data_IF_567114073828
#
_entry.id   IF_567114073828
#
_cell.length_a   1.000
_cell.length_b   1.000
_cell.length_c   1.000
_cell.angle_alpha   90.00
_cell.angle_beta   90.00
_cell.angle_gamma   90.00
#
_symmetry.space_group_name_H-M   'P 1'
#
loop_
_entity.id
_entity.type
_entity.pdbx_description
1 polymer ?
#
# COMPACT_ATOMS: atom_id res chain seq x y z
N UNK A 1 5.16 -3.89 -2.63
CA UNK A 1 5.82 -4.97 -1.31
C UNK A 1 7.00 -5.11 -1.98
N UNK A 2 7.21 -5.87 -1.31
CA UNK A 2 9.14 -5.92 -1.21
C UNK A 2 9.49 -7.10 -1.01
N UNK A 3 10.95 -7.86 -1.63
CA UNK A 3 11.42 -9.09 -0.98
C UNK A 3 11.25 -8.89 0.84
N UNK A 4 11.71 -9.89 1.26
CA UNK A 4 11.87 -9.86 3.22
C UNK A 4 10.61 -9.37 3.63
N UNK A 5 9.56 -9.55 2.78
CA UNK A 5 8.04 -8.71 3.90
C UNK A 5 7.97 -10.16 4.28
N UNK A 6 7.61 -10.20 5.35
CA UNK A 6 6.70 -11.04 6.50
C UNK A 6 5.31 -10.50 6.69
N UNK A 7 4.29 -11.14 7.52
CA UNK A 7 3.06 -10.88 7.86
C UNK A 7 3.28 -9.79 9.08
N UNK A 8 2.73 -8.49 8.51
CA UNK A 8 2.62 -7.56 9.86
C UNK A 8 1.77 -7.89 11.23
N UNK A 9 1.12 -8.87 11.00
CA UNK A 9 0.10 -9.17 12.37
C UNK A 9 0.32 -10.31 12.66
N UNK A 10 -0.37 -11.02 13.40
CA UNK A 10 -0.49 -12.21 13.43
C UNK A 10 -1.33 -12.72 12.66
N UNK A 11 -0.72 -14.05 11.96
CA UNK A 11 -1.94 -14.95 11.08
C UNK A 11 -3.15 -14.81 11.26
N UNK A 12 -3.53 -15.46 12.79
CA UNK A 12 -4.43 -15.05 13.84
C UNK A 12 -5.50 -14.85 13.60
N UNK A 13 -5.30 -13.49 13.13
CA UNK A 13 -6.47 -12.15 13.40
C UNK A 13 -6.21 -12.18 11.98
N UNK A 14 -6.34 -12.63 10.90
CA UNK A 14 -6.05 -12.97 9.43
C UNK A 14 -6.76 -14.01 8.88
N UNK A 15 -6.69 -15.37 10.02
CA UNK A 15 -7.46 -16.95 9.31
C UNK A 15 -8.68 -16.65 8.63
N UNK A 16 -8.87 -17.09 7.19
CA UNK A 16 -10.16 -17.39 6.91
C UNK A 16 -11.20 -18.25 7.71
N UNK A 17 -12.50 -17.42 8.04
CA UNK A 17 -13.64 -18.49 8.94
C UNK A 17 -13.96 -19.70 8.30
N UNK A 18 -13.49 -19.93 7.01
CA UNK A 18 -14.21 -21.13 5.93
C UNK A 18 -13.08 -21.94 5.21
N UNK A 19 -11.15 -21.46 5.86
CA UNK A 19 -10.44 -22.34 5.33
C UNK A 19 -9.48 -22.05 5.74
N UNK A 20 -9.08 -22.54 6.83
CA UNK A 20 -7.89 -22.49 8.35
C UNK A 20 -6.45 -22.79 7.45
N UNK A 21 -5.38 -21.86 8.35
CA UNK A 21 -4.23 -22.50 7.99
C UNK A 21 -3.53 -24.03 7.79
N UNK A 22 -4.32 -24.61 9.18
CA UNK A 22 -4.36 -25.83 8.98
C UNK A 22 -4.79 -26.73 7.63
N UNK A 23 -5.88 -26.46 7.53
CA UNK A 23 -6.58 -27.17 6.28
C UNK A 23 -5.62 -27.02 5.03
N UNK A 24 -5.21 -25.83 5.25
CA UNK A 24 -4.25 -25.42 3.80
C UNK A 24 -2.75 -25.99 3.87
N UNK A 25 -2.18 -26.31 5.01
CA UNK A 25 -0.54 -26.40 4.75
C UNK A 25 -0.34 -28.08 5.52
N UNK A 26 -1.55 -28.50 5.88
CA UNK A 26 -1.79 -29.54 6.74
C UNK A 26 -0.92 -29.82 8.02
N UNK A 27 -0.43 -28.98 8.58
CA UNK A 27 0.49 -28.54 9.41
C UNK A 27 0.58 -27.28 10.26
N UNK A 28 0.65 -27.06 11.40
CA UNK A 28 0.66 -25.57 12.03
C UNK A 28 2.43 -24.98 11.71
N UNK A 29 1.60 -23.76 12.18
CA UNK A 29 2.66 -22.96 10.71
C UNK A 29 3.13 -21.54 12.49
N UNK A 30 4.18 -20.87 12.21
CA UNK A 30 4.66 -19.82 13.07
C UNK A 30 3.74 -18.51 13.01
N UNK A 31 3.66 -18.12 13.76
CA UNK A 31 2.43 -16.64 13.64
C UNK A 31 2.64 -15.64 12.17
N UNK A 32 3.86 -15.24 11.91
CA UNK A 32 4.34 -14.52 10.51
C UNK A 32 5.06 -15.18 10.00
N UNK A 33 3.99 -15.72 8.94
CA UNK A 33 4.84 -15.99 7.27
C UNK A 33 5.01 -15.00 6.13
N UNK A 34 6.12 -15.69 5.84
CA UNK A 34 6.68 -14.86 4.80
C UNK A 34 5.13 -14.30 3.53
N UNK A 35 5.84 -13.15 2.95
CA UNK A 35 4.64 -13.04 2.14
C UNK A 35 4.33 -14.10 0.82
N UNK A 36 5.44 -15.12 0.37
CA UNK A 36 5.12 -15.90 -0.43
C UNK A 36 4.01 -17.50 0.38
N UNK A 37 4.19 -17.56 1.38
CA UNK A 37 3.02 -18.43 2.21
C UNK A 37 2.04 -17.60 2.65
N UNK A 38 1.60 -16.62 2.61
CA UNK A 38 0.32 -15.79 2.47
C UNK A 38 -0.58 -15.95 1.06
N UNK A 39 0.44 -15.74 0.32
CA UNK A 39 -0.43 -15.80 -1.15
C UNK A 39 -0.16 -17.33 -1.45
N UNK A 40 0.39 -18.29 -0.99
CA UNK A 40 -0.25 -19.80 -0.94
C UNK A 40 -1.21 -20.05 -0.31
N UNK A 41 -1.72 -19.45 0.86
CA UNK A 41 -2.54 -19.87 1.56
C UNK A 41 -4.10 -19.12 0.94
N UNK A 42 -3.70 -17.98 0.57
CA UNK A 42 -4.60 -17.22 -0.52
C UNK A 42 -5.45 -17.80 -1.53
N UNK A 43 -3.90 -18.35 -2.41
CA UNK A 43 -4.56 -19.01 -3.40
C UNK A 43 -5.24 -20.28 -3.65
N UNK A 44 -4.92 -20.97 -2.38
CA UNK A 44 -5.41 -22.09 -2.20
C UNK A 44 -6.96 -22.16 -2.15
N UNK A 45 -7.29 -20.88 -1.16
CA UNK A 45 -8.61 -21.06 -0.74
C UNK A 45 -9.57 -21.05 -2.02
N UNK A 46 -9.18 -19.77 -3.58
CA UNK A 46 -9.77 -19.85 -4.52
C UNK A 46 -9.60 -20.10 -5.43
N UNK A 47 -8.35 -21.33 -5.23
CA UNK A 47 -8.51 -22.39 -6.41
C UNK A 47 -9.37 -23.46 -5.83
N UNK A 48 -9.44 -23.79 -4.56
CA UNK A 48 -11.08 -25.20 -4.19
C UNK A 48 -12.18 -24.41 -4.49
N UNK A 49 -12.28 -22.60 -4.99
CA UNK A 49 -13.79 -22.19 -4.87
C UNK A 49 -14.07 -22.10 -6.66
N UNK A 50 -13.44 -22.79 -7.41
CA UNK A 50 -13.24 -22.57 -8.76
C UNK A 50 -13.38 -21.33 -9.78
N UNK A 51 -13.32 -19.80 -8.51
CA UNK A 51 -13.15 -18.47 -9.24
C UNK A 51 -13.09 -18.03 -10.71
N UNK A 52 -11.30 -19.12 -10.69
CA UNK A 52 -10.44 -18.38 -11.92
C UNK A 52 -11.30 -17.79 -13.11
N UNK A 53 -11.79 -18.81 -13.89
CA UNK A 53 -12.49 -18.58 -15.29
C UNK A 53 -13.24 -16.99 -15.10
N UNK A 54 -13.68 -16.49 -14.50
CA UNK A 54 -14.43 -15.20 -14.23
C UNK A 54 -13.78 -14.33 -14.42
N UNK A 55 -12.21 -14.57 -14.12
CA UNK A 55 -11.65 -13.21 -14.11
C UNK A 55 -10.27 -13.63 -15.50
N UNK A 56 -10.28 -11.85 -16.11
CA UNK A 56 -9.97 -11.57 -16.97
C UNK A 56 -8.30 -11.28 -16.81
N UNK A 57 -6.92 -11.60 -16.36
CA UNK A 57 -6.30 -11.25 -16.23
C UNK A 57 -5.34 -10.23 -17.44
N UNK A 58 -4.54 -9.65 -17.36
CA UNK A 58 -4.16 -8.55 -18.30
C UNK A 58 -5.17 -7.43 -18.85
N UNK A 59 -6.31 -7.28 -18.15
CA UNK A 59 -7.21 -6.71 -18.23
C UNK A 59 -7.57 -5.78 -17.93
N UNK A 60 -7.02 -4.52 -18.05
CA UNK A 60 -7.06 -3.14 -17.54
C UNK A 60 -8.47 -2.23 -17.63
N UNK A 61 -8.98 -1.54 -16.19
CA UNK A 61 -10.18 -1.33 -16.61
C UNK A 61 -10.17 0.33 -16.61
N UNK A 62 -10.00 1.41 -17.63
CA UNK A 62 -10.18 2.33 -18.37
C UNK A 62 -11.29 3.14 -18.32
N UNK A 63 -12.36 2.68 -18.12
CA UNK A 63 -13.55 3.89 -17.60
C UNK A 63 -14.71 2.87 -17.61
N UNK A 64 -15.29 3.94 -16.12
CA UNK A 64 -16.65 3.46 -15.99
C UNK A 64 -18.04 4.11 -16.07
N UNK A 65 -18.90 4.07 -17.08
CA UNK A 65 -19.88 5.22 -17.07
C UNK A 65 -21.31 4.43 -16.43
N UNK A 66 -22.16 5.40 -16.30
CA UNK A 66 -23.54 4.72 -16.00
C UNK A 66 -24.27 5.47 -16.57
N UNK A 67 -25.68 4.98 -17.13
CA UNK A 67 -26.49 5.37 -18.10
C UNK A 67 -28.14 5.24 -17.10
N UNK A 68 -28.74 6.74 -16.84
CA UNK A 68 -29.69 6.63 -15.84
C UNK A 68 -31.08 6.08 -16.77
N UNK A 69 -31.31 6.27 -17.97
CA UNK A 69 -32.02 5.34 -18.67
C UNK A 69 -32.40 4.06 -19.06
N UNK A 70 -30.88 3.54 -19.20
CA UNK A 70 -30.96 1.84 -19.06
C UNK A 70 -30.61 1.28 -17.70
N UNK A 71 -30.28 2.06 -17.00
CA UNK A 71 -29.82 1.38 -15.61
C UNK A 71 -28.70 0.63 -15.73
N UNK A 72 -27.76 0.58 -16.51
CA UNK A 72 -26.43 0.08 -16.56
C UNK A 72 -24.85 0.71 -16.66
N UNK A 73 -24.37 -0.48 -15.82
CA UNK A 73 -23.04 0.63 -16.35
C UNK A 73 -22.35 -0.01 -17.20
N UNK A 74 -21.75 0.64 -18.39
CA UNK A 74 -20.43 0.40 -19.08
C UNK A 74 -19.39 0.41 -19.06
N UNK A 75 -18.57 -0.64 -18.77
CA UNK A 75 -16.91 -0.87 -18.60
C UNK A 75 -16.12 -0.66 -19.68
N UNK A 76 -15.60 -0.25 -19.91
CA UNK A 76 -14.57 -0.14 -21.20
C UNK A 76 -13.18 -0.57 -20.17
N UNK A 77 -12.81 -1.12 -20.96
CA UNK A 77 -11.66 -1.98 -20.81
C UNK A 77 -10.29 -2.48 -21.76
N UNK A 78 -9.19 -2.66 -21.21
CA UNK A 78 -8.20 -2.70 -22.34
C UNK A 78 -7.60 -3.89 -21.95
N UNK A 79 -7.50 -4.83 -22.99
CA UNK A 79 -6.68 -6.13 -22.84
C UNK A 79 -5.47 -6.65 -23.40
N UNK A 80 -4.20 -6.39 -22.66
CA UNK A 80 -2.96 -6.34 -22.76
C UNK A 80 -2.60 -7.44 -23.53
N UNK A 81 -2.99 -8.58 -23.61
CA UNK A 81 -2.56 -9.76 -24.54
C UNK A 81 -2.72 -9.99 -25.41
N UNK A 82 -4.20 -8.58 -26.26
CA UNK A 82 -4.62 -8.89 -27.48
C UNK A 82 -4.69 -6.88 -27.87
N UNK A 83 -3.82 -6.49 -27.07
CA UNK A 83 -3.59 -4.96 -27.42
C UNK A 83 -4.76 -4.36 -28.17
N UNK A 84 -6.70 -4.71 -27.08
CA UNK A 84 -7.28 -4.51 -27.82
C UNK A 84 -8.14 -3.61 -26.49
N UNK A 85 -8.88 -2.52 -27.20
CA UNK A 85 -9.72 -2.04 -25.55
C UNK A 85 -11.36 -2.44 -26.48
N UNK A 86 -12.12 -2.64 -25.39
CA UNK A 86 -13.73 -3.69 -25.88
C UNK A 86 -14.65 -2.75 -24.68
N UNK A 87 -15.97 -2.57 -24.52
CA UNK A 87 -16.89 -1.98 -23.69
C UNK A 87 -17.92 -3.28 -23.35
N UNK A 88 -18.53 -3.63 -22.34
CA UNK A 88 -19.44 -4.64 -21.98
C UNK A 88 -19.98 -4.01 -20.80
N UNK A 89 -21.27 -4.19 -20.85
CA UNK A 89 -22.58 -3.92 -19.76
C UNK A 89 -22.87 -4.38 -18.95
N UNK A 90 -22.91 -4.01 -17.70
CA UNK A 90 -23.74 -4.37 -15.89
C UNK A 90 -24.11 -3.97 -15.49
N UNK A 91 -25.31 -4.93 -14.58
CA UNK A 91 -26.30 -4.04 -13.72
C UNK A 91 -25.66 -3.38 -12.70
N UNK A 92 -24.36 -4.18 -12.13
CA UNK A 92 -23.31 -3.78 -10.82
C UNK A 92 -21.80 -3.61 -11.04
N UNK A 93 -21.66 -2.56 -10.37
CA UNK A 93 -20.05 -3.14 -10.23
C UNK A 93 -19.95 -2.97 -9.15
N UNK A 94 -18.61 -3.22 -8.57
CA UNK A 94 -17.57 -3.70 -7.55
C UNK A 94 -16.04 -3.56 -7.67
N UNK A 95 -16.06 -2.29 -7.25
CA UNK A 95 -14.37 -1.53 -7.30
C UNK A 95 -14.07 -2.62 -5.77
N UNK A 96 -13.00 -3.18 -6.42
CA UNK A 96 -11.78 -3.84 -5.35
C UNK A 96 -10.56 -3.44 -6.05
N UNK A 97 -10.25 -2.33 -6.06
CA UNK A 97 -9.16 -1.69 -6.89
C UNK A 97 -8.24 -1.62 -5.95
N UNK A 98 -8.05 -1.30 -4.33
CA UNK A 98 -7.57 -1.36 -3.64
C UNK A 98 -7.31 0.01 -3.10
N UNK A 99 -6.48 0.67 -2.11
CA UNK A 99 -6.16 2.06 -1.97
C UNK A 99 -4.36 2.16 -1.58
N UNK A 100 -3.79 1.31 -1.79
CA UNK A 100 -2.25 1.09 -0.90
C UNK A 100 -1.64 1.31 -2.44
N UNK A 101 -1.75 2.01 -3.80
CA UNK A 101 -0.85 1.74 -4.54
C UNK A 101 -0.67 3.06 -5.40
N UNK A 102 -1.44 3.86 -5.20
CA UNK A 102 -1.36 5.06 -5.64
C UNK A 102 -0.55 6.08 -4.67
N UNK A 103 1.31 6.57 -4.89
CA UNK A 103 1.92 7.24 -3.52
C UNK A 103 1.60 8.13 -3.21
N UNK A 104 1.66 8.85 -1.80
CA UNK A 104 1.39 10.31 -1.59
C UNK A 104 3.15 10.70 -1.42
N UNK A 105 3.41 11.47 -2.29
CA UNK A 105 5.27 12.22 -2.52
C UNK A 105 4.73 13.40 -2.38
N UNK A 106 4.85 13.58 -1.21
CA UNK A 106 5.18 15.44 -0.92
C UNK A 106 7.01 15.77 -1.36
N UNK A 107 6.93 16.94 -1.62
CA UNK A 107 7.94 17.25 -2.02
C UNK A 107 8.62 18.41 -0.74
N UNK A 108 9.65 17.83 -0.66
CA UNK A 108 10.36 18.63 0.21
C UNK A 108 11.82 20.14 0.41
N UNK A 109 12.25 20.93 0.51
CA UNK A 109 13.00 21.50 -0.32
C UNK A 109 14.18 20.76 -0.07
N UNK A 110 15.19 20.63 -1.37
CA UNK A 110 16.49 20.11 -1.97
C UNK A 110 16.21 18.90 -2.28
N UNK A 111 15.26 17.98 -2.50
CA UNK A 111 15.05 17.00 -3.24
C UNK A 111 15.27 16.60 -4.67
N UNK A 112 15.43 17.89 -5.10
CA UNK A 112 15.29 17.95 -6.46
C UNK A 112 17.01 18.15 -6.63
N UNK A 113 17.84 18.23 -5.85
CA UNK A 113 19.15 18.90 -5.79
C UNK A 113 20.20 17.71 -4.97
N UNK A 114 19.27 16.63 -3.74
CA UNK A 114 19.43 15.66 -3.35
C UNK A 114 20.58 14.88 -4.17
N UNK A 115 21.97 14.46 -3.75
CA UNK A 115 22.95 13.92 -4.48
C UNK A 115 22.79 12.01 -3.53
N UNK A 116 21.69 11.82 -3.51
CA UNK A 116 21.10 10.52 -3.47
C UNK A 116 19.83 9.85 -3.81
N UNK A 117 19.43 8.61 -3.46
CA UNK A 117 18.20 8.02 -3.66
C UNK A 117 17.12 8.15 -3.61
N UNK A 118 16.01 9.46 -3.44
CA UNK A 118 14.72 9.58 -3.30
C UNK A 118 13.60 8.28 -3.94
N UNK A 119 12.99 7.89 -2.92
CA UNK A 119 11.88 6.89 -3.50
C UNK A 119 11.05 7.00 -2.18
N UNK A 120 9.65 6.60 -3.02
CA UNK A 120 8.38 6.08 -2.26
C UNK A 120 8.48 4.93 -1.50
N UNK A 121 7.98 4.37 -0.39
CA UNK A 121 7.77 2.89 0.12
C UNK A 121 7.07 2.08 -1.07
N UNK A 122 6.33 2.67 -1.97
CA UNK A 122 5.42 1.92 -2.94
C UNK A 122 6.35 1.61 -3.86
N UNK A 123 8.12 1.65 -4.32
CA UNK A 123 8.96 1.26 -5.52
C UNK A 123 9.92 0.95 -4.67
N UNK A 124 10.07 0.83 -3.26
CA UNK A 124 11.35 0.01 -2.25
C UNK A 124 11.11 -1.34 -2.89
N UNK A 125 12.22 -2.23 -3.24
CA UNK A 125 12.17 -3.69 -3.67
C UNK A 125 13.08 -4.09 -2.63
N UNK A 126 14.57 -4.14 -2.65
CA UNK A 126 15.56 -4.80 -1.81
C UNK A 126 16.25 -3.91 -0.82
N UNK A 127 15.96 -4.49 0.43
CA UNK A 127 16.99 -3.71 1.48
C UNK A 127 18.17 -3.43 0.93
N UNK A 128 19.04 -4.43 0.62
CA UNK A 128 20.29 -4.72 0.20
C UNK A 128 21.00 -3.85 -0.94
N UNK A 129 19.88 -2.94 -1.05
CA UNK A 129 20.91 -1.53 -1.87
C UNK A 129 20.93 -0.85 -0.89
N UNK A 130 20.36 -0.87 0.10
CA UNK A 130 21.05 0.40 1.28
C UNK A 130 22.09 -0.47 2.09
N UNK A 131 22.53 -1.42 1.94
CA UNK A 131 23.63 -1.94 2.97
C UNK A 131 24.88 -0.95 2.99
N UNK A 132 25.52 -0.69 4.36
CA UNK A 132 26.52 0.40 4.75
C UNK A 132 25.73 1.85 4.38
N UNK A 133 24.90 1.97 4.01
CA UNK A 133 23.92 3.38 3.85
C UNK A 133 23.22 3.86 5.17
N UNK A 134 23.58 5.22 5.36
CA UNK A 134 23.03 6.41 6.53
C UNK A 134 21.46 6.10 5.62
N UNK A 135 20.27 5.93 6.22
CA UNK A 135 19.08 6.33 5.26
C UNK A 135 18.09 7.34 6.35
N UNK A 136 17.50 7.81 5.27
CA UNK A 136 16.33 8.94 6.20
C UNK A 136 15.34 8.14 6.01
N UNK A 137 14.58 7.83 7.16
CA UNK A 137 13.07 7.20 6.40
C UNK A 137 11.74 8.61 6.87
N UNK A 138 11.04 8.92 5.96
CA UNK A 138 9.87 9.80 6.16
C UNK A 138 9.06 9.01 6.71
N UNK A 139 7.83 9.56 7.65
CA UNK A 139 6.67 8.63 8.38
C UNK A 139 7.00 7.60 9.42
N UNK A 140 5.72 7.29 9.91
CA UNK A 140 5.51 7.34 11.61
C UNK A 140 4.77 5.65 11.64
N UNK A 141 4.60 5.36 10.83
CA UNK A 141 3.46 3.98 10.56
C UNK A 141 4.12 2.60 9.99
N UNK A 142 3.42 2.24 9.69
CA UNK A 142 3.96 0.80 9.07
C UNK A 142 4.89 0.55 8.22
N UNK A 143 4.61 1.27 7.22
CA UNK A 143 5.71 1.43 6.13
C UNK A 143 7.15 2.03 6.75
N UNK A 144 7.24 2.97 7.51
CA UNK A 144 8.60 2.87 7.99
C UNK A 144 8.93 2.75 9.17
N UNK A 145 7.85 1.48 9.96
CA UNK A 145 8.62 0.61 10.90
C UNK A 145 9.17 -0.87 10.21
N UNK A 146 8.61 -1.64 9.13
CA UNK A 146 8.80 -2.12 8.48
C UNK A 146 10.15 -2.27 7.85
N UNK A 147 10.25 -1.29 6.71
CA UNK A 147 11.34 -1.10 5.52
C UNK A 147 12.10 -0.71 6.41
N UNK A 148 12.28 0.57 7.36
CA UNK A 148 13.64 0.92 8.40
C UNK A 148 13.89 -0.76 9.01
N UNK A 149 12.73 -1.76 9.57
CA UNK A 149 13.59 -2.84 9.92
C UNK A 149 14.58 -3.57 8.98
N UNK A 150 13.72 -3.55 7.65
CA UNK A 150 14.28 -4.71 6.40
C UNK A 150 16.00 -3.99 6.36
N UNK A 151 16.12 -2.67 6.72
CA UNK A 151 17.23 -1.90 6.11
C UNK A 151 17.95 -2.38 7.07
N UNK A 152 17.79 -1.85 8.58
CA UNK A 152 18.67 -2.37 9.55
C UNK A 152 18.73 -3.90 9.69
N UNK A 153 17.92 -4.79 9.16
CA UNK A 153 18.48 -6.45 9.72
C UNK A 153 19.46 -6.72 8.07
N UNK A 154 19.55 -6.15 7.12
CA UNK A 154 19.88 -6.26 6.10
C UNK A 154 21.57 -5.27 6.03
N UNK A 155 21.40 -5.20 7.07
CA UNK A 155 23.28 -3.96 7.00
C UNK A 155 23.14 -2.35 6.44
N UNK A 156 22.35 -2.17 6.50
CA UNK A 156 22.44 -0.49 6.25
C UNK A 156 23.71 -0.18 7.26
N UNK A 157 24.11 1.00 6.94
CA UNK A 157 24.95 1.22 8.08
C UNK A 157 24.01 2.43 9.42
N UNK A 158 23.02 3.03 9.41
CA UNK A 158 21.94 3.87 10.34
C UNK A 158 20.94 4.33 9.54
N UNK A 159 20.19 4.09 10.31
CA UNK A 159 18.17 4.42 10.01
C UNK A 159 18.44 5.67 11.13
N UNK A 160 17.63 6.59 10.26
CA UNK A 160 17.13 7.97 11.04
C UNK A 160 15.80 7.92 10.47
N UNK A 161 14.81 7.90 11.21
CA UNK A 161 13.22 7.64 10.91
C UNK A 161 12.36 9.52 11.61
N UNK A 162 12.08 9.73 10.62
CA UNK A 162 11.18 11.13 10.34
C UNK A 162 9.63 11.03 10.84
N UNK A 163 9.21 11.65 12.36
CA UNK A 163 7.98 11.82 12.20
C UNK A 163 7.24 13.28 12.03
N UNK A 164 6.07 13.66 11.48
CA UNK A 164 5.81 14.98 11.56
C UNK A 164 4.49 15.58 13.02
N UNK A 165 4.40 14.44 13.02
CA UNK A 165 3.24 14.82 14.35
C UNK A 165 3.04 14.04 15.64
N UNK A 166 3.48 13.11 15.73
CA UNK A 166 3.89 12.02 16.96
C UNK A 166 5.31 10.77 16.74
N UNK A 167 6.24 10.78 17.36
CA UNK A 167 6.93 9.69 16.99
C UNK A 167 6.89 8.39 17.13
N UNK A 168 6.92 7.29 16.61
CA UNK A 168 6.71 5.81 16.78
C UNK A 168 7.19 5.32 18.44
N UNK A 169 8.21 5.86 19.05
CA UNK A 169 8.09 6.00 20.37
C UNK A 169 8.97 4.24 20.66
N UNK A 170 9.25 3.45 19.42
CA UNK A 170 9.75 2.03 19.86
C UNK A 170 11.26 2.34 20.83
N UNK A 171 11.94 0.69 21.43
CA UNK A 171 12.83 0.92 22.06
C UNK A 171 14.11 0.34 20.78
N UNK A 172 14.49 1.63 19.91
CA UNK A 172 14.90 1.27 18.71
C UNK A 172 16.40 0.98 18.98
N UNK A 173 17.07 0.51 18.07
CA UNK A 173 18.21 -0.19 17.99
C UNK A 173 19.79 0.67 18.31
N UNK A 174 20.84 0.58 18.26
CA UNK A 174 22.10 1.83 18.74
C UNK A 174 21.86 2.30 17.72
N UNK A 175 21.57 1.80 16.41
CA UNK A 175 22.04 2.89 15.09
C UNK A 175 21.07 3.15 14.59
N UNK A 176 19.72 3.58 15.02
CA UNK A 176 18.35 3.87 14.98
C UNK A 176 18.08 5.00 15.34
N UNK A 177 17.73 6.15 15.16
CA UNK A 177 17.89 7.40 15.72
C UNK A 177 16.11 7.71 15.59
N UNK A 178 15.28 8.67 16.28
CA UNK A 178 13.79 9.09 15.40
C UNK A 178 14.26 10.45 15.68
N UNK A 179 13.55 11.41 14.57
CA UNK A 179 13.52 13.18 14.69
C UNK A 179 12.52 13.23 14.02
N UNK A 180 12.54 14.42 14.91
CA UNK A 180 10.79 15.40 14.81
C UNK A 180 11.15 15.74 12.45
N UNK A 181 10.01 16.53 12.46
CA UNK A 181 9.73 16.93 11.00
C UNK A 181 10.86 17.29 10.14
N UNK A 182 11.22 16.68 9.20
CA UNK A 182 11.99 16.82 8.11
C UNK A 182 11.97 18.75 7.30
N UNK A 183 12.63 19.66 7.74
CA UNK A 183 12.36 20.71 6.83
C UNK A 183 12.33 20.89 5.50
N UNK A 184 14.02 20.66 5.35
CA UNK A 184 14.94 20.85 3.83
C UNK A 184 15.93 19.62 4.16
N UNK A 185 16.56 19.78 2.66
CA UNK A 185 17.73 18.77 2.54
C UNK A 185 18.56 20.04 1.86
N UNK A 186 19.59 19.64 1.94
CA UNK A 186 21.53 20.76 1.73
C UNK A 186 22.37 19.49 1.34
N UNK A 187 22.56 19.54 -0.12
CA UNK A 187 23.28 18.41 -0.49
C UNK A 187 23.21 17.05 0.23
N UNK A 188 23.77 16.38 1.11
CA UNK A 188 23.27 14.95 1.54
C UNK A 188 22.86 15.38 3.11
N UNK A 189 22.91 16.32 3.47
CA UNK A 189 22.65 17.24 4.79
C UNK A 189 20.88 17.41 5.16
N UNK A 190 20.46 16.28 5.72
CA UNK A 190 18.74 16.93 6.28
C UNK A 190 18.56 17.61 7.88
N UNK A 191 17.76 18.58 7.31
CA UNK A 191 17.85 19.29 8.31
C UNK A 191 16.32 19.19 9.39
N UNK A 192 16.35 18.96 10.48
CA UNK A 192 15.13 18.49 11.13
C UNK A 192 14.51 20.06 12.33
N UNK A 193 13.14 19.95 12.66
CA UNK A 193 12.80 20.88 12.86
C UNK A 193 12.96 21.42 14.55
N UNK A 194 13.65 20.36 15.53
CA UNK A 194 14.71 20.92 16.66
C UNK A 194 15.75 21.35 16.24
N UNK A 195 16.51 22.14 14.84
CA UNK A 195 17.68 22.19 14.55
C UNK A 195 18.67 21.37 14.69
N UNK A 196 18.08 20.40 14.94
CA UNK A 196 19.36 19.14 14.55
C UNK A 196 19.67 18.64 13.12
N UNK A 197 20.70 18.17 12.84
CA UNK A 197 20.99 17.73 11.20
C UNK A 197 22.01 16.29 11.31
N UNK A 198 21.62 15.96 9.80
CA UNK A 198 22.23 14.72 9.55
C UNK A 198 22.81 14.12 8.00
N UNK A 199 23.86 13.87 7.83
CA UNK A 199 23.78 13.45 6.74
C UNK A 199 23.40 12.06 6.39
N UNK A 200 22.93 11.79 4.98
CA UNK A 200 22.02 10.75 4.73
C UNK A 200 22.90 10.53 3.44
N UNK A 201 22.46 9.35 2.82
CA UNK A 201 22.90 8.72 1.45
C UNK A 201 21.73 8.40 0.72
N UNK A 202 20.77 7.87 1.38
CA UNK A 202 19.32 7.77 0.82
C UNK A 202 17.68 8.64 1.47
N UNK A 203 16.78 8.65 0.70
CA UNK A 203 15.86 8.97 1.88
C UNK A 203 14.66 8.02 1.07
N UNK A 204 13.71 7.14 1.94
CA UNK A 204 12.78 6.52 1.48
C UNK A 204 11.32 7.33 2.34
N UNK A 205 10.47 7.44 1.22
CA UNK A 205 9.19 8.23 1.69
C UNK A 205 8.33 7.14 2.02
N UNK A 206 8.06 6.58 3.03
CA UNK A 206 6.93 6.30 3.73
C UNK A 206 6.07 6.97 4.33
N UNK A 207 5.14 7.93 3.51
CA UNK A 207 4.16 9.01 3.27
C UNK A 207 2.97 8.46 2.79
N UNK A 208 2.32 7.50 3.09
CA UNK A 208 1.22 6.94 2.77
C UNK A 208 0.44 6.72 1.15
N UNK A 209 -0.26 6.66 0.60
CA UNK A 209 -0.91 6.41 -0.66
C UNK A 209 -2.20 7.40 -0.49
N UNK A 210 -2.77 7.27 -1.82
CA UNK A 210 -4.18 8.00 -2.09
C UNK A 210 -5.18 7.05 -2.66
N UNK A 211 -6.59 7.30 -2.34
CA UNK A 211 -7.52 6.79 -2.90
C UNK A 211 -7.85 7.45 -4.46
N UNK A 212 -7.37 6.61 -5.44
CA UNK A 212 -7.08 6.97 -6.38
C UNK A 212 -7.78 6.06 -7.58
N UNK A 213 -8.67 6.71 -8.75
CA UNK A 213 -9.58 5.81 -9.67
C UNK A 213 -9.49 6.65 -10.61
N UNK A 214 -8.49 6.51 -10.94
CA UNK A 214 -8.15 6.99 -12.89
C UNK A 214 -9.49 6.27 -13.40
N UNK A 215 -10.42 5.46 -13.50
CA UNK A 215 -10.71 5.07 -13.91
C UNK A 215 -12.48 5.45 -14.32
N UNK A 216 -12.69 6.38 -12.82
CA UNK A 216 -13.72 6.58 -12.49
C UNK A 216 -14.34 8.44 -12.88
N UNK A 217 -15.40 8.15 -13.36
CA UNK A 217 -16.14 9.60 -13.40
C UNK A 217 -16.71 10.17 -11.95
N UNK A 218 -16.71 11.85 -11.54
CA UNK A 218 -17.06 12.14 -10.58
C UNK A 218 -18.06 11.61 -9.86
N UNK A 219 -18.93 11.60 -10.69
CA UNK A 219 -20.40 11.04 -9.70
C UNK A 219 -20.31 9.51 -9.82
N UNK A 220 -19.28 9.11 -9.73
CA UNK A 220 -18.92 7.61 -9.30
C UNK A 220 -17.69 7.43 -8.17
N UNK A 221 -16.79 8.29 -8.75
CA UNK A 221 -15.54 8.52 -7.67
C UNK A 221 -15.47 8.63 -6.31
N UNK A 222 -15.34 7.66 -5.16
CA UNK A 222 -15.23 7.58 -4.43
C UNK A 222 -14.05 8.70 -3.83
N UNK A 223 -13.84 9.35 -3.04
CA UNK A 223 -13.31 10.34 -2.39
C UNK A 223 -13.38 10.16 -0.61
N UNK A 224 -12.46 9.75 -0.08
CA UNK A 224 -12.40 9.44 1.32
C UNK A 224 -11.34 9.94 1.75
N UNK A 225 -10.76 10.03 2.90
CA UNK A 225 -9.36 9.87 3.56
C UNK A 225 -9.14 8.08 3.74
N UNK A 226 -7.97 8.13 4.12
CA UNK A 226 -7.76 6.82 4.73
C UNK A 226 -8.20 6.81 6.26
N UNK A 227 -8.78 5.97 6.63
CA UNK A 227 -9.60 5.85 7.92
C UNK A 227 -10.25 4.63 7.86
N UNK A 228 -10.92 4.64 9.47
CA UNK A 228 -11.71 3.33 9.57
C UNK A 228 -13.19 3.49 8.81
N UNK A 229 -13.47 4.38 9.07
CA UNK A 229 -14.91 4.59 8.44
C UNK A 229 -14.86 5.75 6.80
N UNK A 230 -14.78 5.03 6.00
CA UNK A 230 -14.78 5.52 4.73
C UNK A 230 -15.81 6.39 4.38
N UNK A 231 -15.96 7.67 3.92
CA UNK A 231 -16.95 8.49 3.39
C UNK A 231 -17.70 7.76 2.58
N UNK A 232 -19.10 8.05 2.57
CA UNK A 232 -20.40 7.82 1.24
C UNK A 232 -20.21 6.15 0.96
N UNK A 233 -19.77 5.28 1.81
CA UNK A 233 -20.05 4.10 1.76
C UNK A 233 -21.14 3.88 2.96
N UNK A 234 -22.36 3.65 2.55
CA UNK A 234 -23.62 3.12 3.39
C UNK A 234 -23.05 1.10 3.97
N UNK A 235 -23.35 0.98 5.10
CA UNK A 235 -22.22 -0.23 5.63
C UNK A 235 -20.84 -0.29 5.34
N UNK A 236 -20.26 0.62 5.02
CA UNK A 236 -18.69 0.51 5.03
C UNK A 236 -18.99 0.03 3.05
N UNK A 237 -19.28 -0.40 2.53
CA UNK A 237 -19.66 -0.89 1.27
C UNK A 237 -20.28 -0.61 -0.17
N UNK A 238 -21.95 -0.02 0.51
CA UNK A 238 -22.75 1.02 -0.84
C UNK A 238 -22.21 2.13 -1.20
N UNK A 239 -21.95 2.34 -2.51
CA UNK A 239 -21.83 3.75 -2.29
C UNK A 239 -23.29 4.83 -2.63
N UNK A 240 -23.10 5.48 -1.96
CA UNK A 240 -24.48 6.42 -1.65
C UNK A 240 -25.27 7.25 -2.32
N UNK A 241 -24.39 7.75 -3.68
CA UNK A 241 -24.69 7.94 -4.79
C UNK A 241 -25.15 7.67 -5.75
N UNK A 242 -24.58 6.28 -5.98
CA UNK A 242 -25.34 5.15 -6.73
C UNK A 242 -25.26 4.10 -6.34
N UNK A 243 -26.43 3.49 -5.37
CA UNK A 243 -26.54 2.47 -4.99
C UNK A 243 -26.12 1.19 -5.69
N UNK A 244 -25.85 0.81 -6.59
CA UNK A 244 -25.92 0.08 -7.67
C UNK A 244 -24.07 -0.76 -8.01
N UNK A 245 -23.67 0.35 -7.24
CA UNK A 245 -22.24 0.66 -7.36
C UNK A 245 -21.83 0.52 -5.91
N UNK A 246 -20.60 -0.36 -5.99
CA UNK A 246 -19.82 -0.83 -4.13
C UNK A 246 -18.42 -0.67 -4.45
N UNK A 247 -17.83 -0.69 -3.16
CA UNK A 247 -16.52 -0.71 -2.81
C UNK A 247 -16.12 -1.54 -1.46
N UNK A 248 -14.87 -2.57 -1.86
CA UNK A 248 -14.39 -3.54 -1.18
C UNK A 248 -13.38 -2.69 -0.80
N UNK A 249 -12.98 -3.57 0.58
CA UNK A 249 -11.31 -2.61 1.32
C UNK A 249 -11.17 -1.62 0.98
N UNK A 250 -11.77 -0.02 1.03
CA UNK A 250 -11.70 0.76 1.20
C UNK A 250 -11.11 1.57 2.26
N UNK A 251 -11.79 0.79 3.55
CA UNK A 251 -11.59 1.44 4.88
C UNK A 251 -9.70 1.14 4.80
N UNK A 252 -9.36 1.61 6.08
CA UNK A 252 -8.12 1.80 6.47
C UNK A 252 -8.03 0.36 7.09
N UNK A 253 -6.69 -0.48 7.62
CA UNK A 253 -6.79 -1.60 7.87
C UNK A 253 -5.34 -2.02 8.71
N UNK A 254 -5.53 -2.35 10.15
CA UNK A 254 -4.69 -2.34 10.84
C UNK A 254 -3.79 -3.69 10.61
N UNK A 255 -4.61 -4.78 10.23
CA UNK A 255 -3.17 -5.80 9.54
C UNK A 255 -3.78 -5.64 8.18
N UNK A 256 -2.58 -5.97 7.04
CA UNK A 256 -2.51 -6.19 5.71
C UNK A 256 -1.38 -6.87 5.03
#
# INVERSE_FOLDING_TARGET
>A
MYRYLWSNGPKEGLEFADYSFEEHFGKQIASYPPRAVLMDYIEGRVKKANVRDWIRFNTAVRWVEYDDTTQKFTVTVHDHDKDSTYKQEFDHVICASGHFSTPNVPFYEGFDTFNGRVLHAHDFRDAREFTDKDILILGASYSAEDIGSQCWKYGCKSVTSSYRTAPMGFKWPENWEEKPALVRVDGNTAYFSDGSTKNVDAIILCTGYKHYFNFLPDDLRLRTANRLAAADLYKGVVYVHNPRMFYLGMQDQWFT
#
